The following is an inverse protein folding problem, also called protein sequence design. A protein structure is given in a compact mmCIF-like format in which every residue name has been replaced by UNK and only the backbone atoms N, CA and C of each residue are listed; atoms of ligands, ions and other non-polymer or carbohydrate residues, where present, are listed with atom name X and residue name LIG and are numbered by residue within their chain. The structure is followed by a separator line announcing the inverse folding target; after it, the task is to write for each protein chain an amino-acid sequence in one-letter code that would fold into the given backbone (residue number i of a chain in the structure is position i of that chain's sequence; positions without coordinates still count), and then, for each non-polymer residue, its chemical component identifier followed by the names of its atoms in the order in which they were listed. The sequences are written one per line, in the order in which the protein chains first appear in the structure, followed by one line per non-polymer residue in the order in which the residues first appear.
data_IF_062492210828
#
_entry.id   IF_062492210828
#
_cell.length_a   1.000
_cell.length_b   1.000
_cell.length_c   1.000
_cell.angle_alpha   90.00
_cell.angle_beta   90.00
_cell.angle_gamma   90.00
#
_symmetry.space_group_name_H-M   'P 1'
#
loop_
_entity.id
_entity.type
_entity.pdbx_description
1 polymer ?
#
# COMPACT_ATOMS: atom_id res chain seq x y z
N UNK A 1 13.21 34.18 -14.11
CA UNK A 1 13.36 33.71 -15.33
C UNK A 1 13.54 32.47 -15.17
N UNK A 2 12.33 31.71 -15.03
CA UNK A 2 12.24 30.01 -14.65
C UNK A 2 12.27 29.45 -16.29
N UNK A 3 13.05 28.42 -16.49
CA UNK A 3 13.12 27.83 -18.00
C UNK A 3 12.17 26.35 -17.26
N UNK A 4 10.98 26.17 -17.12
CA UNK A 4 10.03 25.17 -17.21
C UNK A 4 10.56 23.89 -18.20
N UNK A 5 11.06 23.27 -17.70
CA UNK A 5 11.16 22.08 -19.19
C UNK A 5 10.27 20.88 -18.16
N UNK A 6 9.03 21.40 -19.04
CA UNK A 6 8.11 19.96 -19.35
C UNK A 6 8.90 18.82 -20.01
N UNK A 7 8.76 17.66 -19.18
CA UNK A 7 8.72 16.29 -20.53
C UNK A 7 7.41 16.49 -21.30
N UNK A 8 7.48 16.77 -22.47
CA UNK A 8 6.39 16.35 -23.48
C UNK A 8 6.81 14.95 -23.64
N UNK A 9 6.00 14.37 -23.31
CA UNK A 9 6.02 12.35 -23.85
C UNK A 9 5.18 12.78 -25.01
N UNK A 10 5.97 13.16 -26.35
CA UNK A 10 5.59 13.00 -27.88
C UNK A 10 5.01 11.66 -28.16
N UNK A 11 3.73 11.45 -28.06
CA UNK A 11 3.70 9.75 -28.60
C UNK A 11 4.03 9.80 -30.29
N UNK A 12 5.18 9.67 -30.32
CA UNK A 12 5.91 9.32 -31.69
C UNK A 12 5.14 7.60 -32.37
N UNK A 13 4.11 7.99 -33.42
CA UNK A 13 3.65 6.38 -33.70
C UNK A 13 5.03 6.37 -35.25
N UNK A 14 5.79 5.11 -34.67
CA UNK A 14 6.76 4.67 -35.28
C UNK A 14 5.88 3.05 -35.60
N UNK A 15 6.09 3.54 -37.11
CA UNK A 15 5.29 1.80 -38.20
C UNK A 15 6.23 1.43 -38.18
N UNK A 16 6.28 0.49 -36.94
CA UNK A 16 7.05 -0.87 -37.26
C UNK A 16 6.32 -1.73 -37.67
N UNK A 17 6.93 -2.68 -38.63
CA UNK A 17 6.82 -3.99 -39.54
C UNK A 17 6.08 -4.58 -38.53
N UNK A 18 4.90 -5.63 -38.82
CA UNK A 18 4.50 -6.27 -37.83
C UNK A 18 4.87 -7.35 -36.53
N UNK A 19 5.65 -7.05 -36.09
CA UNK A 19 6.41 -7.65 -35.14
C UNK A 19 6.01 -7.65 -33.49
N UNK A 20 5.48 -8.90 -33.01
CA UNK A 20 5.07 -8.49 -31.99
C UNK A 20 3.38 -7.68 -31.47
N UNK A 21 2.67 -8.18 -30.81
CA UNK A 21 1.37 -7.03 -30.12
C UNK A 21 1.82 -6.10 -29.21
N UNK A 22 1.40 -4.57 -29.28
CA UNK A 22 1.98 -3.33 -28.51
C UNK A 22 0.50 -3.04 -28.24
N UNK A 23 0.36 -3.08 -26.73
CA UNK A 23 -0.84 -1.89 -26.33
C UNK A 23 0.26 -1.04 -25.31
N UNK A 24 -0.59 0.18 -24.99
CA UNK A 24 -0.14 1.02 -24.45
C UNK A 24 -1.52 1.44 -23.80
N UNK A 25 -1.72 2.39 -22.48
CA UNK A 25 -2.31 3.23 -21.72
C UNK A 25 -1.65 4.18 -21.03
N UNK A 26 -2.56 5.53 -20.96
CA UNK A 26 -1.89 6.83 -20.35
C UNK A 26 -2.76 7.59 -19.55
N UNK A 27 -2.74 7.40 -18.27
CA UNK A 27 -3.36 8.45 -17.96
C UNK A 27 -2.74 9.74 -17.16
N UNK A 28 -2.96 11.46 -17.05
CA UNK A 28 -2.67 11.80 -16.21
C UNK A 28 -4.18 12.87 -15.61
N UNK A 29 -3.58 13.08 -14.18
CA UNK A 29 -4.77 13.16 -13.32
C UNK A 29 -3.86 14.38 -12.60
N UNK A 30 -5.22 15.67 -12.56
CA UNK A 30 -5.13 16.71 -11.52
C UNK A 30 -5.72 16.50 -10.56
N UNK A 31 -5.12 16.76 -9.22
CA UNK A 31 -5.07 16.40 -7.89
C UNK A 31 -5.00 17.34 -7.22
N UNK A 32 -6.46 17.72 -6.35
CA UNK A 32 -6.60 18.74 -5.43
C UNK A 32 -7.14 17.91 -3.89
N UNK A 33 -6.50 18.34 -2.82
CA UNK A 33 -6.80 18.36 -1.19
C UNK A 33 -6.46 19.37 -0.99
N UNK A 34 -7.98 19.65 -0.37
CA UNK A 34 -8.09 20.86 0.90
C UNK A 34 -8.83 19.92 1.93
N UNK A 35 -7.70 20.86 3.39
CA UNK A 35 -7.88 19.99 4.58
C UNK A 35 -8.61 21.13 5.39
N UNK A 36 -9.01 20.93 6.78
CA UNK A 36 -9.32 21.98 7.53
C UNK A 36 -8.77 23.04 8.12
N UNK A 37 -8.43 23.70 7.73
CA UNK A 37 -7.68 24.90 8.74
C UNK A 37 -7.43 24.91 9.86
N UNK A 38 -6.34 24.99 9.72
CA UNK A 38 -5.30 24.98 11.31
C UNK A 38 -4.68 26.20 11.39
N UNK A 39 -3.89 26.15 12.93
CA UNK A 39 -2.92 27.34 13.03
C UNK A 39 -1.65 27.06 12.83
N UNK A 40 -1.27 25.47 12.22
CA UNK A 40 -0.04 25.25 12.28
C UNK A 40 0.72 25.85 10.74
N UNK A 41 1.59 26.73 10.91
CA UNK A 41 2.02 27.58 9.50
C UNK A 41 3.42 26.39 9.13
N UNK A 42 3.49 25.31 10.09
CA UNK A 42 4.62 24.24 9.29
C UNK A 42 4.13 23.12 8.24
N UNK A 43 2.44 23.02 8.00
CA UNK A 43 1.51 22.41 7.04
C UNK A 43 0.96 23.04 6.57
N UNK A 44 0.55 22.59 4.79
CA UNK A 44 -0.56 22.70 3.84
C UNK A 44 -1.36 23.09 4.07
N UNK A 45 -2.80 23.89 4.29
CA UNK A 45 -4.21 23.18 4.18
C UNK A 45 -5.14 22.83 2.57
N UNK A 46 -4.04 23.68 1.71
CA UNK A 46 -4.47 22.67 0.43
C UNK A 46 -3.25 22.46 -0.39
N UNK A 47 -3.49 21.61 -1.60
CA UNK A 47 -2.43 21.51 -2.12
C UNK A 47 -3.24 20.97 -3.83
N UNK A 48 -2.22 21.12 -4.88
CA UNK A 48 -2.40 20.60 -6.33
C UNK A 48 -1.13 19.50 -6.75
N UNK A 49 -1.46 18.79 -7.45
CA UNK A 49 -0.27 17.81 -7.66
C UNK A 49 -0.80 17.70 -9.42
N UNK A 50 0.34 17.13 -10.19
CA UNK A 50 0.02 16.66 -11.30
C UNK A 50 0.25 15.08 -11.38
N UNK A 51 -0.47 14.14 -11.26
CA UNK A 51 0.19 12.77 -11.25
C UNK A 51 0.34 12.36 -12.73
N UNK A 52 0.68 11.33 -13.28
CA UNK A 52 0.87 10.53 -14.42
C UNK A 52 1.20 9.05 -14.28
N UNK A 53 0.85 8.30 -14.90
CA UNK A 53 1.21 7.30 -15.37
C UNK A 53 0.96 6.10 -16.35
N UNK A 54 1.61 5.74 -17.09
CA UNK A 54 1.92 4.84 -18.56
C UNK A 54 2.24 3.49 -18.07
N UNK A 55 2.04 2.98 -18.99
CA UNK A 55 2.06 1.34 -19.08
C UNK A 55 1.99 1.49 -20.57
N UNK A 56 3.19 0.02 -20.94
CA UNK A 56 3.40 -0.14 -22.30
C UNK A 56 3.86 -1.82 -21.96
N UNK A 57 2.53 -2.76 -22.69
CA UNK A 57 2.70 -3.74 -22.50
C UNK A 57 3.37 -4.37 -24.10
N UNK A 58 4.19 -5.40 -24.39
CA UNK A 58 4.92 -5.52 -26.07
C UNK A 58 4.88 -7.48 -25.54
N UNK A 59 3.68 -8.13 -26.46
CA UNK A 59 4.09 -9.58 -26.37
C UNK A 59 4.40 -9.93 -27.87
N UNK A 60 5.49 -11.25 -27.75
CA UNK A 60 6.26 -11.61 -28.97
C UNK A 60 6.38 -12.96 -28.98
N UNK A 61 4.92 -13.79 -29.41
CA UNK A 61 5.50 -15.58 -28.93
C UNK A 61 5.05 -15.68 -27.77
N UNK A 62 6.14 -16.65 -26.97
CA UNK A 62 6.26 -16.89 -25.53
C UNK A 62 6.70 -15.58 -24.88
N UNK A 63 7.18 -14.77 -24.93
CA UNK A 63 8.32 -13.51 -24.69
C UNK A 63 6.88 -12.38 -24.16
N UNK A 64 6.67 -11.86 -22.69
CA UNK A 64 6.25 -10.68 -22.27
C UNK A 64 6.97 -9.97 -21.75
N UNK A 65 7.10 -8.74 -22.20
CA UNK A 65 7.82 -7.48 -22.21
C UNK A 65 6.61 -6.30 -21.45
N UNK A 66 6.85 -5.55 -20.31
CA UNK A 66 5.99 -4.86 -19.92
C UNK A 66 6.89 -3.88 -18.57
N UNK A 67 6.36 -2.62 -19.08
CA UNK A 67 6.76 -1.45 -18.09
C UNK A 67 5.01 -0.69 -17.76
N UNK A 68 5.36 -0.28 -16.16
CA UNK A 68 4.29 0.59 -16.33
C UNK A 68 5.10 1.55 -14.67
N UNK A 69 4.88 2.49 -15.49
CA UNK A 69 5.57 3.80 -14.34
C UNK A 69 4.35 4.96 -13.85
N UNK A 70 4.78 5.61 -12.75
CA UNK A 70 4.15 6.81 -12.33
C UNK A 70 4.69 8.16 -11.86
N UNK A 71 4.68 9.11 -12.01
CA UNK A 71 5.58 9.91 -11.20
C UNK A 71 4.11 11.13 -10.51
N UNK A 72 4.00 11.89 -9.94
CA UNK A 72 3.78 13.05 -8.99
C UNK A 72 4.78 13.51 -9.01
N UNK A 73 3.94 14.98 -9.67
CA UNK A 73 4.83 16.67 -9.00
C UNK A 73 3.26 17.50 -8.44
N UNK A 74 3.97 17.94 -7.04
CA UNK A 74 3.39 18.55 -6.29
C UNK A 74 3.58 20.29 -6.17
N UNK A 75 2.74 20.79 -5.85
CA UNK A 75 2.79 22.52 -6.46
C UNK A 75 3.33 22.86 -5.01
N UNK A 76 3.27 22.22 -3.64
CA UNK A 76 3.84 23.01 -2.42
C UNK A 76 4.52 22.24 -1.69
N UNK A 77 4.52 20.99 -1.64
CA UNK A 77 5.38 20.35 -1.38
C UNK A 77 6.20 19.04 -2.09
N UNK A 78 7.82 19.38 -2.41
CA UNK A 78 8.59 18.94 -3.19
C UNK A 78 8.78 17.82 -2.88
N UNK A 79 8.87 17.48 -1.22
CA UNK A 79 9.25 15.77 -0.95
C UNK A 79 7.77 15.37 -1.71
N UNK A 80 7.21 15.37 -1.76
CA UNK A 80 5.99 14.63 -2.93
C UNK A 80 6.39 14.13 -3.90
N UNK A 81 7.46 15.24 -4.66
CA UNK A 81 7.94 14.81 -5.51
C UNK A 81 8.80 13.30 -6.40
N UNK A 82 7.81 12.82 -6.78
CA UNK A 82 8.47 11.23 -6.98
C UNK A 82 8.08 10.76 -8.42
N UNK A 83 8.84 9.76 -8.55
CA UNK A 83 8.50 8.75 -9.99
C UNK A 83 9.09 7.19 -8.92
N UNK A 84 7.83 6.60 -9.57
CA UNK A 84 7.69 4.65 -9.08
C UNK A 84 7.73 3.99 -10.34
N UNK A 85 8.50 3.23 -10.48
CA UNK A 85 8.67 1.93 -11.40
C UNK A 85 8.15 1.28 -10.47
N UNK A 86 6.26 0.53 -11.50
CA UNK A 86 5.26 -0.39 -10.68
C UNK A 86 6.15 -1.87 -11.38
N UNK A 87 5.69 -1.63 -12.98
CA UNK A 87 6.38 -2.85 -13.59
C UNK A 87 7.63 -2.36 -14.33
N UNK A 88 8.73 -3.61 -14.17
CA UNK A 88 9.49 -3.21 -15.51
C UNK A 88 10.34 -4.77 -15.70
N UNK A 89 9.52 -5.73 -16.58
CA UNK A 89 10.27 -6.49 -16.85
C UNK A 89 9.72 -7.35 -18.01
N UNK A 90 10.62 -8.86 -18.17
CA UNK A 90 10.50 -9.31 -19.47
C UNK A 90 10.25 -10.77 -18.93
N UNK A 91 9.37 -11.22 -19.19
CA UNK A 91 8.99 -12.96 -18.71
C UNK A 91 8.71 -14.09 -20.03
N UNK A 92 9.37 -15.14 -19.82
CA UNK A 92 9.07 -16.36 -21.46
C UNK A 92 8.35 -17.81 -20.94
N UNK A 93 7.07 -17.82 -21.67
CA UNK A 93 6.46 -19.53 -20.97
C UNK A 93 7.50 -20.05 -22.19
N UNK A 94 7.32 -21.32 -21.24
CA UNK A 94 8.00 -22.93 -21.68
C UNK A 94 7.24 -24.02 -21.49
N UNK A 95 7.37 -25.25 -21.95
CA UNK A 95 6.34 -25.87 -22.05
C UNK A 95 5.18 -25.84 -22.95
N UNK A 96 4.63 -27.31 -23.15
CA UNK A 96 3.20 -27.33 -23.93
C UNK A 96 2.09 -26.47 -22.86
N UNK A 97 1.34 -25.72 -23.80
CA UNK A 97 0.03 -24.84 -23.37
C UNK A 97 1.02 -23.27 -22.35
N UNK A 98 2.27 -23.52 -22.28
CA UNK A 98 2.69 -22.41 -21.19
C UNK A 98 2.72 -22.75 -19.56
N UNK A 99 2.96 -24.20 -19.63
CA UNK A 99 2.83 -25.12 -18.07
C UNK A 99 4.16 -24.19 -16.66
N UNK A 100 5.12 -23.87 -17.86
CA UNK A 100 6.37 -23.26 -17.25
C UNK A 100 6.56 -21.68 -17.44
N UNK A 101 6.47 -20.67 -16.49
CA UNK A 101 6.97 -18.75 -16.57
C UNK A 101 8.42 -18.98 -16.00
N UNK A 102 9.57 -17.98 -16.30
CA UNK A 102 10.07 -17.14 -15.78
C UNK A 102 10.13 -16.03 -16.06
N UNK A 103 9.97 -15.20 -15.30
CA UNK A 103 10.18 -13.76 -15.48
C UNK A 103 11.13 -12.88 -14.05
N UNK A 104 11.55 -12.18 -14.63
CA UNK A 104 12.67 -11.23 -14.30
C UNK A 104 12.84 -9.70 -14.84
N UNK A 105 12.77 -9.11 -13.39
CA UNK A 105 12.69 -7.50 -13.70
C UNK A 105 12.11 -6.81 -12.11
N UNK A 106 11.28 -5.64 -12.60
CA UNK A 106 10.75 -4.96 -11.35
C UNK A 106 9.25 -5.24 -11.59
N UNK A 107 8.55 -6.16 -10.87
CA UNK A 107 7.11 -6.13 -10.33
C UNK A 107 6.32 -5.83 -9.28
N UNK A 108 4.75 -5.35 -9.81
CA UNK A 108 4.16 -5.16 -8.71
C UNK A 108 3.09 -5.94 -8.75
N UNK A 109 3.19 -6.47 -7.05
CA UNK A 109 2.42 -7.31 -6.24
C UNK A 109 0.93 -7.02 -6.14
N UNK A 110 -0.28 -7.59 -5.90
CA UNK A 110 -1.22 -7.55 -5.61
C UNK A 110 -1.97 -8.46 -4.83
N UNK A 111 -1.52 -8.62 -4.21
CA UNK A 111 -1.95 -10.15 -2.89
C UNK A 111 -3.30 -10.46 -2.20
N UNK A 112 -3.58 -9.14 -1.65
CA UNK A 112 -4.79 -8.89 -1.19
C UNK A 112 -6.02 -9.62 -1.92
N UNK A 113 -7.16 -10.01 -0.72
CA UNK A 113 -8.25 -10.02 -1.87
C UNK A 113 -9.18 -9.29 -1.03
N UNK A 114 -8.69 -8.52 0.47
CA UNK A 114 -10.01 -7.77 0.83
C UNK A 114 -9.76 -5.91 0.45
N UNK A 115 -10.26 -4.90 0.67
CA UNK A 115 -10.89 -3.72 0.10
C UNK A 115 -10.24 -3.01 1.59
N UNK A 116 -9.96 -2.99 2.20
CA UNK A 116 -8.96 -1.95 3.80
C UNK A 116 -8.26 -2.67 4.39
N UNK A 117 -8.65 -3.91 4.49
CA UNK A 117 -7.15 -4.92 5.57
C UNK A 117 -6.34 -5.96 4.67
N UNK A 118 -5.09 -5.53 4.58
CA UNK A 118 -4.15 -6.48 3.73
C UNK A 118 -3.19 -7.44 4.57
N UNK A 119 -3.46 -7.98 5.05
CA UNK A 119 -2.48 -8.89 6.15
C UNK A 119 -1.46 -10.04 5.63
N UNK A 120 -1.56 -9.88 4.02
CA UNK A 120 -1.38 -11.04 3.46
C UNK A 120 -0.52 -10.43 2.00
N UNK A 121 -1.16 -8.61 2.26
CA UNK A 121 -0.08 -8.10 1.35
C UNK A 121 0.66 -7.07 2.02
N UNK A 122 2.35 -8.23 1.46
CA UNK A 122 3.21 -7.62 2.44
C UNK A 122 5.00 -7.69 1.82
N UNK A 123 5.05 -7.57 0.28
CA UNK A 123 6.19 -7.54 -0.06
C UNK A 123 6.16 -6.33 -0.60
N UNK A 124 5.32 -5.95 -1.52
CA UNK A 124 5.63 -4.13 -1.59
C UNK A 124 5.89 -3.51 -0.82
N UNK A 125 7.39 -2.63 -1.09
CA UNK A 125 7.36 -1.66 -0.33
C UNK A 125 6.18 -0.11 -0.45
N UNK A 126 5.72 0.45 0.07
CA UNK A 126 4.23 1.61 0.33
C UNK A 126 4.63 2.87 0.50
N UNK A 127 4.02 3.74 -0.18
CA UNK A 127 3.72 4.97 -0.54
C UNK A 127 2.73 5.43 0.46
N UNK A 128 3.35 5.93 1.79
CA UNK A 128 2.09 6.32 2.77
C UNK A 128 1.61 7.63 3.05
N UNK A 129 2.27 8.06 2.30
CA UNK A 129 1.34 9.93 1.29
C UNK A 129 -0.04 9.72 0.23
N UNK A 130 -1.12 8.61 1.38
CA UNK A 130 -2.47 8.55 0.44
C UNK A 130 -3.15 7.78 1.08
N UNK A 131 -4.15 7.01 0.81
CA UNK A 131 -5.15 6.38 1.49
C UNK A 131 -4.87 5.62 2.23
N UNK A 132 -5.13 5.07 3.29
CA UNK A 132 -3.96 4.16 4.61
C UNK A 132 -5.14 2.74 4.21
N UNK A 133 -6.11 2.63 3.48
CA UNK A 133 -6.74 1.29 3.51
C UNK A 133 -6.52 1.06 1.88
N UNK A 134 -5.59 2.01 1.18
CA UNK A 134 -4.95 1.39 -0.05
C UNK A 134 -3.82 1.85 -0.65
N UNK A 135 -3.10 1.70 -0.13
CA UNK A 135 -1.73 2.54 -0.63
C UNK A 135 -0.96 2.13 -1.57
N UNK A 136 -0.57 3.44 -1.95
CA UNK A 136 0.38 2.91 -3.45
C UNK A 136 1.37 2.26 -3.57
N UNK A 137 1.96 1.39 -4.32
CA UNK A 137 2.88 0.69 -3.86
C UNK A 137 3.81 0.52 -5.48
N UNK A 138 5.36 -0.24 -5.12
CA UNK A 138 6.29 -0.10 -5.77
C UNK A 138 6.87 -1.13 -6.22
N UNK A 139 7.08 -1.67 -7.33
CA UNK A 139 7.59 -2.43 -8.02
C UNK A 139 8.88 -3.22 -6.80
N UNK A 140 8.74 -4.45 -6.87
CA UNK A 140 10.56 -4.97 -6.42
C UNK A 140 10.78 -5.61 -7.33
N UNK A 141 12.13 -5.95 -7.16
CA UNK A 141 13.60 -6.29 -8.53
C UNK A 141 13.25 -7.64 -8.46
N UNK A 142 12.36 -8.87 -8.93
CA UNK A 142 12.36 -9.83 -8.54
C UNK A 142 12.67 -10.97 -9.97
N UNK A 143 13.30 -12.20 -9.26
CA UNK A 143 13.20 -12.97 -10.07
C UNK A 143 12.31 -13.97 -9.64
N UNK A 144 11.33 -14.77 -10.98
CA UNK A 144 9.90 -15.67 -9.90
C UNK A 144 10.15 -16.61 -11.63
N UNK A 145 9.65 -18.17 -11.08
CA UNK A 145 9.35 -18.91 -11.83
C UNK A 145 8.12 -19.92 -11.04
N UNK A 146 7.38 -19.81 -12.24
CA UNK A 146 6.44 -20.14 -11.62
C UNK A 146 6.12 -21.60 -12.46
N UNK A 147 5.56 -21.90 -11.82
CA UNK A 147 4.82 -23.63 -12.99
C UNK A 147 3.15 -23.90 -12.10
N UNK A 148 2.47 -24.68 -13.72
CA UNK A 148 1.24 -24.68 -13.61
C UNK A 148 0.65 -26.02 -12.73
N UNK A 149 0.24 -26.01 -12.07
CA UNK A 149 -0.09 -27.20 -11.18
C UNK A 149 -1.82 -27.85 -10.78
N UNK A 150 -2.79 -28.40 -12.13
CA UNK A 150 -3.86 -28.54 -11.57
C UNK A 150 -4.30 -27.14 -12.62
N UNK A 151 -5.38 -26.56 -11.49
CA UNK A 151 -5.93 -25.24 -12.08
C UNK A 151 -5.40 -24.16 -11.22
N UNK A 152 -4.43 -24.01 -11.28
CA UNK A 152 -3.62 -22.94 -10.28
C UNK A 152 -1.80 -23.22 -10.21
N UNK A 153 -0.96 -22.59 -9.52
CA UNK A 153 0.34 -22.46 -9.44
C UNK A 153 1.13 -22.40 -8.31
N UNK A 154 2.39 -23.02 -8.63
CA UNK A 154 3.12 -23.17 -7.86
C UNK A 154 4.53 -22.30 -7.82
N UNK A 155 4.79 -21.09 -7.24
CA UNK A 155 5.43 -19.76 -7.47
C UNK A 155 6.75 -19.77 -6.68
N UNK A 156 7.88 -19.87 -6.85
CA UNK A 156 9.36 -19.52 -6.33
C UNK A 156 9.02 -17.93 -6.87
N UNK A 157 9.55 -17.02 -5.43
CA UNK A 157 10.28 -15.80 -5.86
C UNK A 157 12.02 -15.64 -5.03
N UNK A 158 12.45 -14.84 -6.30
CA UNK A 158 13.70 -14.34 -5.06
C UNK A 158 13.47 -12.59 -5.45
N UNK A 159 13.86 -11.89 -4.31
CA UNK A 159 13.84 -10.64 -4.18
C UNK A 159 15.70 -10.35 -4.25
N UNK A 160 16.75 -9.81 -4.75
CA UNK A 160 18.26 -9.32 -4.61
C UNK A 160 18.53 -8.00 -3.76
N UNK A 161 16.98 -7.79 -3.55
CA UNK A 161 17.13 -6.09 -2.97
C UNK A 161 15.71 -5.62 -2.38
N UNK A 162 15.60 -5.22 -1.23
CA UNK A 162 14.16 -4.21 -0.71
C UNK A 162 14.33 -2.89 -1.58
N UNK A 163 13.38 -1.95 -1.54
CA UNK A 163 12.66 -1.11 -1.47
C UNK A 163 12.28 -0.19 -0.60
N UNK A 164 13.24 1.51 -0.58
CA UNK A 164 12.58 1.92 0.52
C UNK A 164 11.20 2.52 0.40
N UNK A 165 9.83 2.45 1.33
CA UNK A 165 8.89 3.01 1.66
C UNK A 165 9.00 4.79 1.42
N UNK A 166 7.94 5.29 0.68
CA UNK A 166 7.72 6.39 0.74
C UNK A 166 7.52 7.09 1.99
N UNK A 167 7.45 8.04 3.07
CA UNK A 167 6.96 8.68 4.06
C UNK A 167 6.30 9.83 3.58
N UNK A 168 5.35 10.67 4.01
CA UNK A 168 4.74 11.88 4.19
C UNK A 168 6.26 12.83 4.48
N UNK A 169 6.58 14.29 3.98
CA UNK A 169 6.76 14.89 4.59
C UNK A 169 6.53 15.69 6.32
N UNK A 170 7.54 16.32 6.52
CA UNK A 170 6.98 17.10 7.94
C UNK A 170 6.12 18.43 7.46
N UNK A 171 5.75 18.83 6.11
CA UNK A 171 5.28 19.86 5.72
C UNK A 171 3.46 18.79 5.38
N UNK A 172 3.26 17.56 5.41
CA UNK A 172 2.00 17.21 4.79
C UNK A 172 1.25 17.14 6.15
N UNK A 173 -0.18 16.77 5.70
CA UNK A 173 -1.14 17.26 6.78
C UNK A 173 -0.92 15.92 7.13
N UNK A 174 -1.17 14.55 6.44
CA UNK A 174 -1.20 13.21 6.97
C UNK A 174 0.21 12.31 7.05
N UNK A 175 0.85 13.90 7.78
CA UNK A 175 2.69 13.30 8.15
C UNK A 175 2.55 12.71 9.01
N UNK A 176 3.07 11.00 9.13
CA UNK A 176 3.10 10.67 10.83
C UNK A 176 4.35 10.99 11.83
N UNK A 177 5.15 11.74 11.23
CA UNK A 177 6.99 12.00 11.49
C UNK A 177 6.87 12.87 12.27
N UNK A 178 5.78 13.84 13.39
CA UNK A 178 5.71 14.67 14.25
C UNK A 178 6.42 15.48 13.93
N UNK A 179 6.71 16.41 13.22
CA UNK A 179 7.88 17.65 12.60
C UNK A 179 9.05 17.56 12.45
N UNK A 180 9.73 16.06 13.05
CA UNK A 180 11.52 15.45 12.48
C UNK A 180 11.01 14.82 11.51
N UNK A 181 12.13 14.85 10.47
CA UNK A 181 12.49 14.51 9.19
C UNK A 181 12.58 13.13 9.59
N UNK A 182 12.10 11.72 8.92
CA UNK A 182 12.52 10.42 9.05
C UNK A 182 14.09 10.69 7.76
N UNK A 183 14.88 9.85 8.18
CA UNK A 183 16.09 9.33 7.34
C UNK A 183 15.76 8.49 6.70
N UNK A 184 16.98 7.99 5.62
CA UNK A 184 16.48 6.81 5.93
C UNK A 184 16.68 5.76 6.40
N UNK A 185 15.52 4.27 5.80
CA UNK A 185 15.56 3.59 6.39
C UNK A 185 16.23 2.65 6.81
N UNK A 186 16.39 1.66 7.82
CA UNK A 186 17.16 0.81 7.87
C UNK A 186 16.51 -0.59 8.35
N UNK A 187 17.79 -1.79 7.45
CA UNK A 187 17.25 -3.05 7.44
C UNK A 187 17.74 -3.81 8.17
N UNK A 188 16.99 -4.33 9.33
CA UNK A 188 17.65 -5.40 10.67
C UNK A 188 17.57 -6.58 10.31
N UNK A 189 18.90 -6.69 10.48
CA UNK A 189 18.77 -8.37 10.03
C UNK A 189 20.08 -8.74 11.35
N UNK A 190 19.21 -9.79 12.36
CA UNK A 190 20.61 -10.06 13.26
C UNK A 190 20.30 -8.83 14.09
N UNK A 191 21.51 -8.31 14.26
CA UNK A 191 22.69 -7.56 15.05
C UNK A 191 23.10 -6.39 14.73
N UNK A 192 22.80 -6.63 12.98
CA UNK A 192 23.31 -5.52 12.38
C UNK A 192 21.76 -4.71 12.24
N UNK A 193 22.14 -3.11 12.75
CA UNK A 193 20.92 -2.30 12.42
C UNK A 193 21.86 -1.19 11.93
N UNK A 194 22.84 -1.15 11.46
CA UNK A 194 23.73 0.06 11.15
C UNK A 194 23.50 0.44 9.28
N UNK A 195 23.25 -0.21 8.57
CA UNK A 195 23.16 -0.60 7.16
C UNK A 195 21.57 0.49 6.65
N UNK A 196 21.93 1.16 5.88
CA UNK A 196 21.06 1.17 4.85
C UNK A 196 20.55 0.64 3.31
N UNK A 197 22.06 -0.41 3.30
CA UNK A 197 22.22 -0.77 2.12
C UNK A 197 20.93 -1.40 1.60
N UNK A 198 20.13 -1.24 0.49
CA UNK A 198 18.84 -1.85 -0.10
C UNK A 198 19.16 -3.47 -0.83
N UNK A 199 20.64 -3.89 -0.70
CA UNK A 199 21.09 -5.26 -1.22
C UNK A 199 20.88 -6.34 -0.29
N UNK A 200 19.43 -7.08 0.21
CA UNK A 200 19.40 -7.31 1.23
C UNK A 200 18.29 -8.50 0.78
N UNK A 201 18.98 -9.64 0.32
CA UNK A 201 18.18 -10.72 -0.28
C UNK A 201 17.09 -11.68 0.65
N UNK A 202 16.13 -11.84 -0.23
CA UNK A 202 14.72 -12.66 0.17
C UNK A 202 14.48 -13.29 -1.01
N UNK A 203 13.35 -14.54 -0.31
CA UNK A 203 12.47 -15.43 -1.26
C UNK A 203 11.66 -15.48 -0.39
N UNK A 204 10.28 -16.19 -1.59
CA UNK A 204 9.34 -16.74 -1.16
C UNK A 204 8.80 -17.93 -1.74
N UNK A 205 7.82 -18.71 -1.37
CA UNK A 205 7.34 -19.52 -2.07
C UNK A 205 5.78 -19.47 -1.76
N UNK A 206 4.80 -19.58 -2.91
CA UNK A 206 3.63 -19.05 -3.05
C UNK A 206 2.65 -20.15 -3.79
N UNK A 207 2.03 -20.77 -3.09
CA UNK A 207 0.80 -21.52 -4.16
C UNK A 207 -0.65 -21.52 -4.26
N UNK A 208 -1.12 -21.45 -5.40
CA UNK A 208 -2.71 -20.63 -5.25
C UNK A 208 -3.12 -21.66 -5.96
N UNK A 209 -4.77 -22.14 -5.53
CA UNK A 209 -5.89 -23.04 -6.45
C UNK A 209 -7.10 -22.29 -6.41
N UNK A 210 -7.90 -22.43 -7.76
CA UNK A 210 -9.11 -22.61 -7.68
C UNK A 210 -9.76 -23.87 -7.59
N UNK A 211 -11.02 -24.00 -6.50
CA UNK A 211 -11.65 -25.30 -6.31
C UNK A 211 -12.92 -24.86 -6.48
N UNK A 212 -13.76 -25.70 -7.85
CA UNK A 212 -15.09 -25.03 -7.30
C UNK A 212 -15.22 -23.34 -7.36
N UNK A 213 -15.96 -23.04 -7.12
CA UNK A 213 -16.26 -21.45 -6.46
C UNK A 213 -15.34 -21.14 -5.40
N UNK A 214 -14.38 -21.25 -4.76
CA UNK A 214 -13.08 -21.13 -4.02
C UNK A 214 -12.10 -20.82 -4.79
N UNK A 215 -11.07 -19.98 -4.37
CA UNK A 215 -10.14 -19.26 -4.80
C UNK A 215 -8.93 -19.33 -3.78
N UNK A 216 -7.69 -20.09 -3.68
CA UNK A 216 -6.87 -19.82 -2.03
C UNK A 216 -6.08 -19.40 -2.65
N UNK A 217 -4.96 -19.00 -1.74
CA UNK A 217 -3.37 -18.80 -1.70
C UNK A 217 -2.69 -18.92 -0.36
N UNK A 218 -1.62 -19.44 -0.32
CA UNK A 218 -1.25 -19.88 0.70
C UNK A 218 0.28 -19.54 0.19
N UNK A 219 1.45 -18.86 0.94
CA UNK A 219 2.86 -18.53 1.17
C UNK A 219 3.42 -18.63 2.13
N UNK A 220 4.47 -19.24 2.15
CA UNK A 220 5.74 -18.78 2.92
C UNK A 220 6.93 -18.03 2.45
N UNK A 221 7.12 -16.60 3.07
CA UNK A 221 8.27 -15.64 2.93
C UNK A 221 9.38 -15.80 3.90
N UNK A 222 10.53 -15.58 3.17
CA UNK A 222 11.65 -15.11 4.27
C UNK A 222 12.16 -13.69 3.85
N UNK A 223 11.68 -13.02 4.29
CA UNK A 223 11.54 -11.55 3.78
C UNK A 223 11.77 -9.79 4.99
N UNK A 224 11.82 -8.56 4.58
CA UNK A 224 11.70 -7.78 5.87
C UNK A 224 10.69 -7.46 5.83
N UNK A 225 9.71 -6.87 6.67
CA UNK A 225 8.52 -6.76 7.39
C UNK A 225 8.37 -5.36 6.54
N UNK A 226 7.40 -4.82 5.65
CA UNK A 226 7.37 -3.54 5.12
C UNK A 226 5.84 -2.98 5.57
N UNK A 227 4.82 -3.81 6.31
CA UNK A 227 3.70 -3.16 6.89
C UNK A 227 3.60 -3.08 8.24
N UNK A 228 4.91 -3.57 9.19
CA UNK A 228 4.96 -3.30 10.44
C UNK A 228 6.12 -2.34 11.12
N UNK A 229 6.99 -1.25 10.50
CA UNK A 229 8.10 -0.90 10.74
C UNK A 229 8.08 -0.77 12.24
N UNK A 230 9.26 -0.38 13.23
CA UNK A 230 9.55 -0.06 14.80
C UNK A 230 10.08 1.75 14.05
N UNK A 231 9.56 3.01 14.57
CA UNK A 231 10.32 4.29 14.29
C UNK A 231 11.01 4.38 15.62
N UNK A 232 11.98 5.04 15.46
CA UNK A 232 12.86 5.06 16.32
C UNK A 232 14.00 5.63 16.03
N UNK A 233 15.19 5.32 16.74
CA UNK A 233 16.46 5.68 17.25
C UNK A 233 17.36 4.58 17.05
N UNK A 234 18.38 3.94 16.18
CA UNK A 234 19.47 3.27 15.92
C UNK A 234 20.29 3.20 17.00
N UNK A 235 21.10 4.41 17.66
CA UNK A 235 22.22 5.16 18.73
C UNK A 235 21.34 5.55 19.73
N UNK A 236 21.82 5.06 20.76
CA UNK A 236 21.57 5.81 22.37
C UNK A 236 22.28 6.00 23.14
N UNK A 237 22.82 6.78 24.01
CA UNK A 237 22.78 7.51 25.28
C UNK A 237 22.42 7.53 26.02
N UNK A 238 23.29 7.12 27.48
CA UNK A 238 22.43 6.45 28.47
C UNK A 238 22.87 7.59 29.52
N UNK A 239 22.33 7.84 30.08
CA UNK A 239 22.57 9.24 31.41
C UNK A 239 21.76 8.83 32.20
N UNK A 240 22.46 8.65 33.50
CA UNK A 240 21.66 8.64 34.52
C UNK A 240 20.60 7.29 35.02
N UNK A 241 20.83 6.24 33.99
CA UNK A 241 20.28 5.02 33.82
C UNK A 241 18.99 5.24 32.39
N UNK A 242 18.72 6.45 32.32
CA UNK A 242 17.74 6.86 31.05
C UNK A 242 18.57 6.76 29.98
N UNK A 243 18.54 6.24 28.81
CA UNK A 243 18.57 6.29 27.25
C UNK A 243 17.92 7.02 26.36
N UNK A 244 19.04 7.97 26.05
CA UNK A 244 18.13 8.96 24.98
C UNK A 244 18.70 8.88 23.45
N UNK A 245 18.32 9.42 22.20
CA UNK A 245 18.69 9.37 21.22
C UNK A 245 20.31 9.71 21.11
N UNK A 246 21.24 9.31 20.49
CA UNK A 246 22.62 9.80 20.36
C UNK A 246 22.57 11.10 19.24
N UNK A 247 21.40 10.93 18.38
CA UNK A 247 20.82 12.14 17.18
C UNK A 247 19.25 12.15 17.52
N UNK A 248 19.16 13.66 17.62
CA UNK A 248 17.52 14.08 17.51
C UNK A 248 17.24 13.90 16.50
N UNK A 249 18.45 14.04 15.24
CA UNK A 249 17.87 14.19 13.97
C UNK A 249 18.02 12.75 13.26
N UNK A 250 18.02 11.80 13.80
CA UNK A 250 18.58 10.83 13.40
C UNK A 250 16.88 9.62 13.48
N UNK A 251 15.79 10.01 13.65
CA UNK A 251 14.54 9.17 13.50
C UNK A 251 14.77 8.79 12.26
N UNK A 252 13.96 7.29 12.25
CA UNK A 252 13.80 6.59 11.20
C UNK A 252 12.84 5.28 11.27
N UNK A 253 12.63 4.28 10.28
CA UNK A 253 12.13 3.37 9.93
C UNK A 253 13.14 2.23 10.52
N UNK A 254 12.53 1.07 11.23
CA UNK A 254 13.79 -0.09 11.10
C UNK A 254 13.00 -1.26 10.94
N UNK A 255 12.74 -1.28 9.73
CA UNK A 255 12.08 -2.74 8.71
C UNK A 255 13.25 -3.63 9.61
N UNK A 256 12.47 -5.19 10.33
CA UNK A 256 13.36 -6.29 10.40
C UNK A 256 13.15 -7.03 9.83
N UNK A 257 13.94 -8.28 9.20
CA UNK A 257 14.16 -9.65 8.90
C UNK A 257 12.99 -10.34 9.50
N UNK A 258 12.00 -11.05 8.94
CA UNK A 258 10.58 -11.88 9.32
C UNK A 258 10.58 -12.82 8.26
N UNK A 259 9.96 -14.11 9.36
CA UNK A 259 9.91 -15.39 8.35
C UNK A 259 8.01 -15.53 8.42
N UNK A 260 7.55 -15.53 7.55
CA UNK A 260 6.01 -15.60 7.23
C UNK A 260 5.34 -16.25 6.85
N UNK A 261 4.16 -16.55 7.25
CA UNK A 261 3.56 -17.65 6.67
C UNK A 261 2.17 -16.84 6.40
N UNK A 262 1.40 -16.77 5.06
CA UNK A 262 0.31 -16.24 4.71
C UNK A 262 -0.42 -17.11 4.06
N UNK A 263 -1.99 -16.16 4.02
CA UNK A 263 -2.52 -16.78 2.46
C UNK A 263 -3.56 -15.87 2.43
N UNK A 264 -4.54 -16.24 1.45
CA UNK A 264 -6.18 -15.90 1.19
C UNK A 264 -7.43 -16.74 0.69
N UNK A 265 -7.87 -16.46 1.17
CA UNK A 265 -9.17 -17.44 0.75
C UNK A 265 -9.82 -16.43 0.10
N UNK A 266 -10.68 -16.45 -0.89
CA UNK A 266 -12.11 -16.11 -1.66
C UNK A 266 -13.22 -17.42 -1.93
N UNK A 267 -14.52 -16.73 -1.35
CA UNK A 267 -15.50 -17.83 -1.98
C UNK A 267 -17.01 -17.26 -2.25
N UNK A 268 -17.28 -17.82 -3.12
CA UNK A 268 -18.53 -17.27 -3.73
C UNK A 268 -19.52 -18.50 -3.04
N UNK A 269 -20.64 -18.20 -2.32
CA UNK A 269 -21.82 -18.68 -1.89
C UNK A 269 -23.04 -18.01 -2.22
N UNK A 270 -23.53 -18.31 -3.20
CA UNK A 270 -25.17 -17.94 -3.55
C UNK A 270 -24.38 -16.39 -4.31
N UNK A 271 -25.27 -15.20 -3.65
CA UNK A 271 -25.16 -13.95 -3.89
C UNK A 271 -23.57 -13.45 -2.60
N UNK A 272 -22.83 -14.16 -1.83
CA UNK A 272 -22.31 -13.79 -1.14
C UNK A 272 -20.94 -14.04 -1.46
N UNK A 273 -19.85 -12.99 -1.01
CA UNK A 273 -18.55 -13.61 -1.21
C UNK A 273 -18.04 -13.37 -0.38
N UNK A 274 -16.94 -14.20 0.50
CA UNK A 274 -17.07 -14.09 1.58
C UNK A 274 -15.00 -14.50 1.37
N UNK A 275 -14.08 -13.94 1.97
CA UNK A 275 -13.19 -13.75 1.56
C UNK A 275 -11.87 -13.25 2.98
N UNK A 276 -11.04 -14.27 2.96
CA UNK A 276 -10.02 -14.21 4.28
C UNK A 276 -8.52 -13.73 4.11
N UNK A 277 -8.13 -13.05 4.46
CA UNK A 277 -6.82 -13.04 4.62
C UNK A 277 -5.69 -12.66 5.81
N UNK A 278 -4.63 -13.60 5.91
CA UNK A 278 -4.03 -13.39 7.12
C UNK A 278 -2.27 -14.37 7.31
N UNK A 279 -1.46 -13.69 8.25
CA UNK A 279 -0.52 -14.40 8.21
C UNK A 279 0.16 -14.29 9.41
N UNK A 280 0.90 -14.58 10.15
CA UNK A 280 1.50 -15.16 10.91
C UNK A 280 3.25 -14.44 10.93
N UNK A 281 4.02 -14.06 11.83
CA UNK A 281 4.76 -12.99 11.36
C UNK A 281 5.97 -13.56 12.61
N UNK A 282 7.37 -14.31 12.61
CA UNK A 282 8.06 -14.69 13.28
C UNK A 282 9.47 -13.69 13.01
N UNK A 283 9.46 -13.02 13.98
CA UNK A 283 10.69 -11.94 13.80
C UNK A 283 12.13 -12.68 14.21
N UNK A 284 12.83 -11.74 13.81
CA UNK A 284 13.85 -11.91 14.36
C UNK A 284 14.64 -10.62 15.57
N UNK A 285 14.86 -10.60 16.66
CA UNK A 285 14.47 -10.22 17.50
C UNK A 285 15.99 -9.39 18.42
N UNK A 286 17.15 -9.68 17.59
CA UNK A 286 18.32 -9.37 18.15
C UNK A 286 18.78 -7.81 18.31
N UNK A 287 18.51 -7.19 17.60
CA UNK A 287 18.52 -5.64 17.59
C UNK A 287 17.20 -5.25 17.90
N UNK A 288 17.57 -4.28 19.32
CA UNK A 288 16.30 -3.78 19.83
C UNK A 288 16.09 -2.40 19.60
N UNK A 289 15.23 -1.33 18.45
CA UNK A 289 15.42 -0.09 18.39
C UNK A 289 14.87 0.72 19.52
N UNK A 290 15.42 1.74 19.79
CA UNK A 290 15.13 2.79 20.64
C UNK A 290 13.52 3.66 20.05
N UNK A 291 12.68 3.16 20.73
CA UNK A 291 11.62 3.79 20.39
C UNK A 291 10.80 4.92 21.28
N UNK A 292 10.70 6.18 20.73
CA UNK A 292 9.58 6.77 21.49
C UNK A 292 8.34 6.37 22.28
N UNK A 293 8.20 6.73 23.55
CA UNK A 293 7.25 6.45 24.08
C UNK A 293 6.33 7.76 24.03
N UNK A 294 7.04 8.91 24.18
CA UNK A 294 6.46 10.42 24.41
C UNK A 294 7.94 10.96 23.76
N UNK A 295 7.72 12.50 24.12
CA UNK A 295 7.98 13.60 23.27
C UNK A 295 9.55 13.56 24.05
N UNK A 296 10.03 12.98 25.24
CA UNK A 296 10.96 12.51 26.45
C UNK A 296 11.14 11.77 26.73
N UNK A 297 10.43 10.51 26.60
CA UNK A 297 10.66 9.43 27.12
C UNK A 297 11.08 8.40 26.03
N UNK A 298 11.87 6.89 26.06
CA UNK A 298 12.46 6.28 25.38
C UNK A 298 12.86 4.61 25.59
N UNK A 299 12.39 3.60 24.97
CA UNK A 299 12.17 2.24 25.20
C UNK A 299 12.74 1.36 24.41
N UNK A 300 13.75 0.85 24.56
CA UNK A 300 14.48 -0.46 23.53
C UNK A 300 13.44 -1.42 23.63
N UNK A 301 12.88 -1.54 22.07
CA UNK A 301 12.23 -2.79 21.63
C UNK A 301 12.15 -3.12 20.47
N UNK A 302 11.89 -4.83 20.88
CA UNK A 302 12.21 -5.70 19.34
C UNK A 302 10.53 -5.28 18.95
N UNK A 303 10.74 -6.29 17.59
CA UNK A 303 9.26 -6.69 16.96
C UNK A 303 8.53 -7.66 17.62
N UNK A 304 7.24 -8.05 17.93
CA UNK A 304 6.22 -9.02 18.76
C UNK A 304 6.17 -9.54 17.58
N UNK A 305 6.22 -10.84 18.13
CA UNK A 305 5.68 -12.21 17.38
C UNK A 305 4.37 -12.13 17.19
N UNK A 306 3.46 -11.87 15.81
CA UNK A 306 2.22 -11.54 16.12
C UNK A 306 1.55 -12.74 14.90
N UNK A 307 0.72 -13.22 14.74
CA UNK A 307 -0.55 -13.57 13.83
C UNK A 307 -1.81 -12.30 13.38
N UNK A 308 -1.91 -12.06 12.60
CA UNK A 308 -3.00 -11.35 11.75
C UNK A 308 -4.09 -11.65 10.95
N UNK A 309 -5.42 -11.62 11.53
CA UNK A 309 -6.21 -12.23 10.28
C UNK A 309 -7.77 -11.23 9.82
N UNK A 310 -8.03 -11.41 8.94
CA UNK A 310 -8.95 -10.25 8.47
C UNK A 310 -9.58 -11.12 7.45
N UNK A 311 -11.11 -10.36 7.51
CA UNK A 311 -12.75 -11.42 7.52
C UNK A 311 -12.86 -10.34 6.44
N UNK A 312 -13.87 -10.90 5.61
CA UNK A 312 -14.39 -9.97 4.47
C UNK A 312 -15.50 -10.75 3.76
N UNK A 313 -16.92 -9.79 3.84
CA UNK A 313 -18.06 -10.36 3.40
C UNK A 313 -18.99 -9.40 2.65
N UNK A 314 -18.87 -9.30 0.86
CA UNK A 314 -19.24 -8.79 0.49
C UNK A 314 -21.01 -8.99 -0.22
N UNK A 315 -21.96 -8.51 -0.62
CA UNK A 315 -23.27 -8.93 -0.95
C UNK A 315 -24.07 -7.51 -2.06
N UNK A 316 -24.09 -8.18 -3.15
CA UNK A 316 -24.81 -7.12 -3.99
C UNK A 316 -26.13 -7.66 -4.23
N UNK A 317 -26.61 -5.92 -4.23
CA UNK A 317 -28.65 -6.64 -4.89
C UNK A 317 -28.58 -5.21 -5.83
N UNK A 318 -29.53 -5.90 -6.68
CA UNK A 318 -29.90 -5.12 -7.63
C UNK A 318 -31.36 -4.25 -7.60
N UNK A 319 -31.19 -3.13 -7.75
CA UNK A 319 -32.97 -2.38 -7.81
C UNK A 319 -33.45 -1.96 -9.25
N UNK A 320 -34.26 -3.07 -9.72
CA UNK A 320 -34.19 -3.41 -11.03
C UNK A 320 -34.91 -2.45 -11.52
N UNK A 321 -36.01 -1.89 -10.92
CA UNK A 321 -36.74 -0.67 -11.23
C UNK A 321 -35.62 0.86 -11.71
N UNK A 322 -34.50 1.32 -11.42
CA UNK A 322 -33.85 1.97 -11.63
C UNK A 322 -32.67 1.43 -12.61
N UNK A 323 -32.29 0.17 -12.62
CA UNK A 323 -31.03 -0.80 -12.97
C UNK A 323 -29.83 -0.66 -12.43
N UNK A 324 -30.52 -0.28 -10.95
CA UNK A 324 -29.19 0.37 -10.27
C UNK A 324 -28.59 -0.57 -9.36
N UNK A 325 -27.67 -0.93 -8.85
CA UNK A 325 -26.68 -1.79 -8.19
C UNK A 325 -26.43 -1.29 -7.08
N UNK A 326 -26.25 -2.13 -5.73
CA UNK A 326 -25.64 -1.84 -4.28
C UNK A 326 -25.06 -3.19 -3.63
N UNK A 327 -23.67 -2.32 -3.37
CA UNK A 327 -22.77 -3.85 -2.75
C UNK A 327 -22.62 -3.14 -1.54
N UNK A 328 -23.02 -4.38 -0.28
CA UNK A 328 -21.95 -4.30 0.83
C UNK A 328 -21.11 -4.19 1.53
N UNK A 329 -20.18 -4.12 2.03
CA UNK A 329 -19.24 -4.77 2.38
C UNK A 329 -19.05 -4.30 3.92
N UNK A 330 -18.40 -5.81 4.13
CA UNK A 330 -18.02 -5.59 5.86
C UNK A 330 -16.86 -6.42 6.08
N UNK A 331 -15.99 -6.07 6.72
CA UNK A 331 -14.60 -6.03 6.62
C UNK A 331 -14.12 -6.45 8.26
N UNK A 332 -13.73 -7.38 9.17
CA UNK A 332 -12.98 -6.84 10.37
C UNK A 332 -11.64 -7.35 10.24
N UNK A 333 -10.19 -6.74 11.09
CA UNK A 333 -9.15 -7.21 11.29
C UNK A 333 -8.77 -7.48 12.27
N UNK A 334 -7.91 -8.64 12.77
CA UNK A 334 -7.12 -8.61 14.43
C UNK A 334 -6.18 -8.83 14.20
N UNK A 335 -4.83 -8.28 15.49
CA UNK A 335 -3.99 -9.08 15.42
C UNK A 335 -3.73 -9.55 16.67
N UNK A 336 -3.38 -10.57 16.52
CA UNK A 336 -3.10 -11.61 18.12
C UNK A 336 -1.55 -11.95 17.90
N UNK A 337 -1.29 -12.54 19.46
CA UNK A 337 -0.11 -12.60 20.48
C UNK A 337 0.48 -11.58 20.81
N UNK A 338 0.27 -10.30 20.10
CA UNK A 338 0.33 -8.82 20.98
C UNK A 338 -0.32 -8.39 21.63
N UNK A 339 0.20 -7.93 22.89
CA UNK A 339 -0.76 -7.36 23.92
C UNK A 339 -1.63 -5.71 23.43
N UNK A 340 -2.09 -5.40 23.94
CA UNK A 340 -3.23 -3.97 23.50
C UNK A 340 -2.12 -2.73 23.03
N UNK A 341 -1.03 -2.73 24.12
CA UNK A 341 -0.24 -1.26 23.72
C UNK A 341 0.75 -1.75 22.53
N UNK A 342 1.21 -2.93 22.75
CA UNK A 342 2.34 -3.71 21.39
C UNK A 342 1.24 -3.16 20.38
N UNK A 343 0.07 -4.39 19.95
CA UNK A 343 -1.07 -3.99 18.75
C UNK A 343 -0.76 -2.28 18.14
N UNK A 344 -1.73 -1.66 18.90
CA UNK A 344 -1.54 -0.25 18.88
C UNK A 344 0.25 0.08 17.93
N UNK A 345 1.19 -0.13 18.55
CA UNK A 345 2.25 0.42 17.34
C UNK A 345 2.85 -0.52 16.56
N UNK A 346 2.04 -1.84 16.20
CA UNK A 346 2.13 -2.26 14.68
C UNK A 346 1.77 -1.99 13.93
N UNK A 347 0.49 -1.42 13.77
CA UNK A 347 -0.38 -0.78 12.25
C UNK A 347 -1.71 0.05 12.91
N UNK A 348 -1.92 1.12 11.81
CA UNK A 348 -2.85 1.90 12.04
C UNK A 348 -4.22 0.83 12.76
N UNK A 349 -4.34 0.08 11.83
CA UNK A 349 -5.61 -0.87 11.70
C UNK A 349 -4.86 -2.68 12.54
N UNK A 350 -5.50 -2.83 13.55
CA UNK A 350 -4.84 -3.50 14.76
C UNK A 350 -6.09 -4.29 14.84
N UNK A 351 -7.37 -3.51 15.25
CA UNK A 351 -8.83 -4.38 15.71
C UNK A 351 -9.63 -3.64 15.59
N UNK A 352 -9.97 -3.79 14.10
CA UNK A 352 -10.82 -2.68 13.36
C UNK A 352 -11.68 -3.35 12.70
N UNK A 353 -13.27 -2.41 12.73
CA UNK A 353 -14.26 -3.01 11.39
C UNK A 353 -14.59 -2.16 10.77
N UNK A 354 -14.62 -2.44 8.98
CA UNK A 354 -15.26 -1.83 8.28
C UNK A 354 -16.49 -2.07 7.64
N UNK A 355 -17.92 -1.04 7.66
CA UNK A 355 -18.69 -1.50 7.12
C UNK A 355 -18.53 -0.27 5.70
N UNK A 356 -19.23 -0.97 4.55
CA UNK A 356 -18.68 0.19 3.39
C UNK A 356 -20.40 -0.21 2.61
N UNK A 357 -20.43 0.81 1.81
CA UNK A 357 -21.48 0.73 0.41
C UNK A 357 -21.31 1.51 -1.07
N UNK A 358 -21.08 0.30 -1.70
CA UNK A 358 -20.93 1.00 -3.09
C UNK A 358 -22.08 1.06 -3.82
N UNK A 359 -22.39 2.44 -4.10
CA UNK A 359 -23.89 2.36 -5.27
C UNK A 359 -23.19 2.72 -6.43
N UNK A 360 -24.01 1.55 -7.28
CA UNK A 360 -23.37 1.79 -8.70
C UNK A 360 -24.87 2.27 -9.76
N UNK A 361 -24.58 3.17 -10.30
CA UNK A 361 -25.87 3.83 -11.09
C UNK A 361 -26.21 3.28 -12.26
N UNK A 362 -25.66 2.40 -13.01
CA UNK A 362 -25.39 1.92 -14.04
C UNK A 362 -25.22 2.42 -15.45
N UNK A 363 -25.14 3.93 -15.12
CA UNK A 363 -25.62 4.42 -16.12
C UNK A 363 -24.39 5.26 -17.46
N UNK A 364 -24.54 5.22 -18.42
CA UNK A 364 -23.54 5.12 -19.56
C UNK A 364 -22.03 5.76 -18.85
N UNK A 365 -21.99 6.88 -17.88
CA UNK A 365 -21.02 7.67 -17.24
C UNK A 365 -20.21 6.22 -16.47
N UNK A 366 -20.71 6.04 -16.19
CA UNK A 366 -20.31 5.04 -14.82
C UNK A 366 -20.15 5.86 -13.75
N UNK A 367 -21.58 6.23 -13.14
CA UNK A 367 -21.43 6.90 -12.11
C UNK A 367 -21.61 5.75 -10.98
N UNK A 368 -20.63 5.98 -9.93
CA UNK A 368 -20.50 5.18 -8.59
C UNK A 368 -20.38 6.65 -7.32
N UNK A 369 -21.38 5.90 -6.72
CA UNK A 369 -20.93 6.53 -4.74
C UNK A 369 -20.28 5.53 -3.97
N UNK A 370 -19.87 6.01 -3.24
CA UNK A 370 -18.68 4.99 -2.37
C UNK A 370 -18.85 5.48 -0.94
N UNK A 371 -19.22 4.84 0.16
CA UNK A 371 -19.10 5.54 1.58
C UNK A 371 -18.70 4.39 2.49
N UNK A 372 -17.43 4.19 3.16
CA UNK A 372 -16.71 3.49 3.92
C UNK A 372 -16.84 4.14 5.44
N UNK A 373 -16.74 3.22 6.40
CA UNK A 373 -16.60 3.47 7.73
C UNK A 373 -15.94 2.32 8.29
N UNK A 374 -14.79 2.83 8.76
CA UNK A 374 -14.06 2.04 9.90
C UNK A 374 -13.68 3.10 11.19
N UNK A 375 -13.67 1.75 12.27
CA UNK A 375 -13.98 1.86 13.77
C UNK A 375 -12.47 0.97 14.66
N UNK A 376 -12.00 1.03 15.12
CA UNK A 376 -11.28 0.59 16.36
C UNK A 376 -12.16 0.18 17.26
N UNK A 377 -12.57 -1.24 17.45
CA UNK A 377 -12.83 -1.87 18.41
C UNK A 377 -12.60 -2.06 19.63
N UNK A 378 -11.17 -1.76 19.91
CA UNK A 378 -10.81 -1.37 21.47
C UNK A 378 -10.10 0.24 21.66
N UNK A 379 -10.45 0.76 21.02
CA UNK A 379 -10.23 1.98 21.32
C UNK A 379 -11.16 2.74 20.47
N UNK A 380 -12.73 2.97 20.66
CA UNK A 380 -13.68 3.07 20.26
C UNK A 380 -13.76 4.61 20.01
N UNK A 381 -13.31 5.68 20.40
CA UNK A 381 -13.07 7.07 20.33
C UNK A 381 -12.23 7.01 18.68
N UNK A 382 -11.71 6.28 17.81
CA UNK A 382 -10.96 6.08 16.49
C UNK A 382 -11.71 5.65 15.49
N UNK A 383 -12.56 6.59 14.51
CA UNK A 383 -13.03 6.74 13.13
C UNK A 383 -12.61 7.30 12.39
N UNK A 384 -12.87 6.27 10.96
CA UNK A 384 -12.28 7.23 9.79
C UNK A 384 -13.65 6.97 9.17
N UNK A 385 -14.03 8.04 8.47
CA UNK A 385 -15.45 8.17 7.05
C UNK A 385 -14.74 8.42 6.07
N UNK A 386 -15.25 7.66 4.89
CA UNK A 386 -15.03 8.05 3.38
C UNK A 386 -15.71 8.22 2.68
N UNK A 387 -16.49 9.31 2.11
CA UNK A 387 -17.54 9.54 1.13
C UNK A 387 -17.01 9.85 -0.32
N UNK A 388 -17.06 9.03 -1.53
CA UNK A 388 -16.74 9.83 -3.08
C UNK A 388 -17.89 9.49 -3.69
N UNK A 389 -17.79 10.10 -4.84
CA UNK A 389 -18.43 10.12 -5.83
C UNK A 389 -17.59 9.80 -7.10
N UNK A 390 -17.53 9.09 -8.51
CA UNK A 390 -17.30 9.09 -9.19
C UNK A 390 -17.73 8.72 -10.71
N UNK A 391 -17.34 9.29 -11.87
CA UNK A 391 -18.15 9.38 -13.08
C UNK A 391 -17.41 9.78 -14.00
N UNK A 392 -17.79 9.46 -14.88
CA UNK A 392 -17.01 10.10 -16.81
C UNK A 392 -17.28 10.86 -16.73
N UNK A 393 -16.66 12.27 -17.22
CA UNK A 393 -16.95 13.28 -18.30
C UNK A 393 -17.25 12.77 -20.34
N UNK A 394 -16.49 12.05 -20.46
CA UNK A 394 -16.62 11.21 -21.66
C UNK A 394 -15.81 10.44 -21.94
N UNK A 395 -15.33 9.39 -22.87
CA UNK A 395 -14.43 7.76 -22.86
C UNK A 395 -13.52 8.47 -22.23
N UNK A 396 -12.61 9.36 -22.36
CA UNK A 396 -11.31 10.17 -22.01
C UNK A 396 -11.10 10.69 -20.33
N UNK A 397 -12.03 11.08 -19.91
CA UNK A 397 -12.30 11.81 -19.05
C UNK A 397 -13.08 11.72 -17.54
N UNK A 398 -12.05 11.46 -16.53
CA UNK A 398 -13.17 10.96 -15.26
C UNK A 398 -13.15 11.65 -13.78
N UNK A 399 -13.74 12.14 -13.55
CA UNK A 399 -13.62 12.67 -12.33
C UNK A 399 -14.22 12.27 -11.00
N UNK A 400 -13.32 11.67 -10.01
CA UNK A 400 -13.59 11.82 -8.42
C UNK A 400 -13.15 12.49 -7.54
N UNK A 401 -14.90 12.95 -6.91
CA UNK A 401 -14.64 13.82 -5.42
C UNK A 401 -15.16 13.12 -4.32
N UNK A 402 -14.60 14.00 -3.35
CA UNK A 402 -14.49 12.96 -2.36
C UNK A 402 -14.23 14.01 -0.56
N UNK A 403 -14.45 13.55 0.56
CA UNK A 403 -14.89 13.92 1.60
C UNK A 403 -14.27 12.49 2.51
N UNK A 404 -13.06 12.62 3.67
CA UNK A 404 -12.73 12.03 4.40
C UNK A 404 -12.48 13.04 5.91
N UNK A 405 -12.90 11.95 7.25
CA UNK A 405 -12.76 12.49 7.90
C UNK A 405 -12.41 11.24 8.96
N UNK A 406 -11.19 11.62 10.17
CA UNK A 406 -10.33 11.08 10.69
C UNK A 406 -10.77 11.69 12.47
N UNK A 407 -11.55 10.77 13.25
CA UNK A 407 -11.62 11.19 14.62
C UNK A 407 -11.16 10.31 15.79
N UNK A 408 -10.26 10.95 16.58
CA UNK A 408 -9.62 10.21 17.75
C UNK A 408 -9.66 11.09 18.70
N UNK A 409 -9.31 10.67 19.98
CA UNK A 409 -9.46 11.34 21.64
C UNK A 409 -8.79 12.43 21.43
N UNK A 410 -7.38 12.10 21.16
CA UNK A 410 -6.37 13.25 21.26
C UNK A 410 -5.25 12.93 20.19
N UNK A 411 -4.18 13.62 19.36
CA UNK A 411 -3.06 13.48 18.50
C UNK A 411 -2.07 12.99 19.02
N UNK A 412 -1.80 11.85 18.44
CA UNK A 412 -0.83 10.94 19.32
C UNK A 412 0.27 10.06 18.08
N UNK A 413 0.92 9.29 18.53
CA UNK A 413 2.09 9.01 17.65
C UNK A 413 1.58 7.49 16.98
N UNK A 414 0.45 7.03 17.44
CA UNK A 414 -0.20 5.56 17.44
C UNK A 414 -1.89 5.52 16.68
N UNK A 415 -1.94 4.33 15.91
CA UNK A 415 -3.57 4.16 15.01
C UNK A 415 -4.12 5.64 14.72
N UNK A 416 -5.14 5.72 14.61
CA UNK A 416 -5.97 7.08 14.21
C UNK A 416 -5.32 7.99 14.86
N UNK A 417 -4.75 8.23 15.88
CA UNK A 417 -4.31 9.67 16.71
C UNK A 417 -3.74 10.33 15.91
N UNK A 418 -2.93 9.64 15.05
CA UNK A 418 -1.69 10.28 14.09
C UNK A 418 -2.30 11.10 12.79
N UNK A 419 -3.62 11.07 12.65
CA UNK A 419 -4.42 12.01 11.53
C UNK A 419 -5.19 12.62 12.08
N UNK A 420 -5.58 12.75 13.91
CA UNK A 420 -6.63 13.61 14.02
C UNK A 420 -6.31 15.34 13.58
N UNK A 421 -7.33 15.22 13.14
CA UNK A 421 -7.50 16.53 12.71
C UNK A 421 -7.40 17.45 11.42
N UNK A 422 -6.54 16.13 10.33
CA UNK A 422 -6.20 16.07 9.06
C UNK A 422 -7.31 15.43 8.10
N UNK A 423 -8.84 15.73 8.20
CA UNK A 423 -9.70 15.66 7.41
C UNK A 423 -10.06 16.39 6.33
N UNK A 424 -10.03 16.07 5.26
CA UNK A 424 -9.89 16.43 4.04
C UNK A 424 -10.98 16.59 2.97
N UNK A 425 -11.37 17.38 2.27
CA UNK A 425 -12.34 17.27 0.72
C UNK A 425 -10.82 17.11 -0.40
N UNK A 426 -11.23 16.17 -1.10
CA UNK A 426 -10.69 16.37 -2.45
C UNK A 426 -11.32 16.30 -3.78
N UNK A 427 -10.98 16.39 -4.80
CA UNK A 427 -10.69 16.79 -6.48
C UNK A 427 -9.62 15.77 -7.17
N UNK A 428 -9.91 14.82 -7.71
CA UNK A 428 -9.28 14.48 -8.87
C UNK A 428 -9.88 14.38 -10.21
N UNK A 429 -9.49 14.81 -11.49
CA UNK A 429 -9.81 15.12 -12.75
C UNK A 429 -8.56 14.34 -13.28
N UNK A 430 -9.24 13.02 -14.07
CA UNK A 430 -8.13 12.42 -14.98
C UNK A 430 -8.91 11.83 -16.53
N UNK A 431 -7.47 12.35 -17.14
CA UNK A 431 -7.20 12.27 -18.64
C UNK A 431 -7.05 10.63 -18.80
N UNK A 432 -7.29 10.06 -19.59
CA UNK A 432 -6.84 8.45 -19.85
C UNK A 432 -6.40 8.80 -21.56
N UNK A 433 -5.53 8.12 -22.25
CA UNK A 433 -5.35 8.43 -23.40
C UNK A 433 -4.17 6.66 -24.17
#
# INVERSE_FOLDING_TARGET
MIKIVLPVFLSLGLALPTFGAVSDQGEITFENRTFESDNNNLTYDDNFALFTRGQVKFIEGNFTGALRAYARADSKDRERNHYVIEDAYGSYLFGEEGSFKILAGWKLFNWSALEAFHPADVVNSKNFDGEIENLEKKGELTLETEFVVGDGTLNFYYWARVENPIYPSTRARTGVNFGIEFRDPVWVNGKDAGTNSKWQPQWGIRFNQTLGDMDFALQFLDHFDRAHPLIGYTFGTSVGGTEFPSNQNDLRPHFYRVRELGGTLSYALGDYLIKVEGGYRKFEDEFKTLVPITTTTFERANQEDHGELALGLENTFSIDSLDHEVTLIFEATSIFGANKVARRRLSTFQRDALVALRYNFNDLMGAELFFSFIQDLEYTDERLYNLSFTRRLSDNWKYKVGVRAYQAKERGFYGLQVYKGDGQGYLNISRFF
#
